data_IF_719480410424
#
_entry.id   IF_719480410424
#
_cell.length_a   1.000
_cell.length_b   1.000
_cell.length_c   1.000
_cell.angle_alpha   90.00
_cell.angle_beta   90.00
_cell.angle_gamma   90.00
#
_symmetry.space_group_name_H-M   'P 1'
#
loop_
_entity.id
_entity.type
_entity.pdbx_description
1 polymer ?
#
# COMPACT_ATOMS: atom_id res chain seq x y z
N UNK A 1 -8.82 -6.06 3.54
CA UNK A 1 -9.66 -5.07 2.92
C UNK A 1 -10.58 -4.14 2.84
N UNK A 2 -11.92 -4.41 3.68
CA UNK A 2 -12.71 -4.17 4.78
C UNK A 2 -12.52 -2.94 6.04
N UNK A 3 -11.00 -3.87 6.16
CA UNK A 3 -10.88 -2.30 7.13
C UNK A 3 -10.45 -0.96 6.61
N UNK A 4 -9.71 -1.21 5.35
CA UNK A 4 -8.88 -0.07 4.59
C UNK A 4 -10.07 0.76 4.17
N UNK A 5 -11.05 -0.05 3.87
CA UNK A 5 -12.78 0.75 3.54
C UNK A 5 -12.89 1.40 4.69
N UNK A 6 -13.34 0.80 5.71
CA UNK A 6 -14.34 1.35 6.76
C UNK A 6 -13.33 2.70 7.41
N UNK A 7 -11.57 2.45 7.01
CA UNK A 7 -11.11 3.47 7.58
C UNK A 7 -10.78 4.37 6.85
N UNK A 8 -11.15 4.74 5.90
CA UNK A 8 -11.22 5.57 4.92
C UNK A 8 -12.31 6.39 4.59
N UNK A 9 -13.43 5.29 5.20
CA UNK A 9 -14.66 6.16 5.07
C UNK A 9 -15.09 6.94 6.20
N UNK A 10 -14.07 6.43 7.61
CA UNK A 10 -14.52 7.44 8.84
C UNK A 10 -13.57 8.52 8.36
N UNK A 11 -12.38 8.25 7.80
CA UNK A 11 -11.38 9.36 8.10
C UNK A 11 -12.10 10.52 6.90
N UNK A 12 -13.49 10.10 5.71
CA UNK A 12 -13.75 10.88 4.78
C UNK A 12 -15.48 11.72 6.05
N UNK A 13 -15.72 11.02 6.39
CA UNK A 13 -17.33 12.11 7.71
C UNK A 13 -16.69 11.99 8.53
N UNK A 14 -15.55 11.82 9.67
CA UNK A 14 -15.61 12.33 10.95
C UNK A 14 -13.90 13.05 10.58
N UNK A 15 -13.98 13.99 9.43
CA UNK A 15 -12.34 15.13 9.49
C UNK A 15 -12.27 15.63 10.29
N UNK A 16 -13.43 15.81 11.69
CA UNK A 16 -13.30 16.92 12.89
C UNK A 16 -13.23 15.68 14.37
N UNK A 17 -13.55 14.43 14.08
CA UNK A 17 -13.32 13.82 15.08
C UNK A 17 -12.36 13.25 16.05
N UNK A 18 -11.89 13.23 17.06
CA UNK A 18 -10.64 12.93 18.10
C UNK A 18 -10.47 11.15 17.61
N UNK A 19 -8.68 11.57 17.35
CA UNK A 19 -8.48 10.43 16.98
C UNK A 19 -8.69 8.74 18.40
N UNK A 20 -9.97 8.11 18.32
CA UNK A 20 -10.09 6.78 18.47
C UNK A 20 -8.76 5.81 19.20
N UNK A 21 -8.47 5.22 19.85
CA UNK A 21 -7.52 4.69 19.44
C UNK A 21 -8.17 2.99 18.66
N UNK A 22 -6.79 3.03 17.37
CA UNK A 22 -7.27 2.26 16.36
C UNK A 22 -6.71 0.65 17.18
N UNK A 23 -6.23 0.50 18.13
CA UNK A 23 -5.41 -0.99 19.04
C UNK A 23 -7.68 -1.76 19.02
N UNK A 24 -8.29 -1.42 19.31
CA UNK A 24 -9.69 -2.39 19.57
C UNK A 24 -10.31 -2.91 17.80
N UNK A 25 -10.19 -2.12 17.16
CA UNK A 25 -10.36 -1.93 15.81
C UNK A 25 -9.80 -3.23 14.96
N UNK A 26 -8.19 -3.39 15.07
CA UNK A 26 -7.27 -3.96 14.65
C UNK A 26 -7.87 -5.16 15.14
N UNK A 27 -8.14 -5.54 16.12
CA UNK A 27 -8.20 -6.53 17.14
C UNK A 27 -9.82 -7.38 17.13
N UNK A 28 -10.65 -6.55 16.38
CA UNK A 28 -11.99 -7.16 16.12
C UNK A 28 -11.55 -7.32 14.50
N UNK A 29 -10.61 -6.67 13.51
CA UNK A 29 -10.50 -7.18 11.97
C UNK A 29 -9.98 -8.48 11.87
N UNK A 30 -9.02 -8.93 13.11
CA UNK A 30 -7.88 -9.75 13.07
C UNK A 30 -9.25 -11.08 13.56
N UNK A 31 -9.51 -10.73 14.61
CA UNK A 31 -9.82 -11.52 14.75
C UNK A 31 -11.52 -12.40 14.79
N UNK A 32 -12.63 -11.72 13.98
CA UNK A 32 -13.80 -12.14 13.35
C UNK A 32 -13.01 -12.91 12.34
N UNK A 33 -12.21 -12.81 11.12
CA UNK A 33 -11.86 -13.71 9.92
C UNK A 33 -11.06 -15.13 11.23
N UNK A 34 -10.30 -14.89 12.00
CA UNK A 34 -9.93 -16.06 12.57
C UNK A 34 -10.99 -16.96 13.09
N UNK A 35 -11.65 -16.58 13.66
CA UNK A 35 -12.49 -17.05 14.35
C UNK A 35 -13.51 -18.05 13.50
N UNK A 36 -13.77 -17.06 12.35
CA UNK A 36 -15.04 -17.97 11.58
C UNK A 36 -13.80 -19.14 10.72
N UNK A 37 -12.68 -18.95 10.19
CA UNK A 37 -12.05 -19.95 9.53
C UNK A 37 -12.05 -21.31 10.73
N UNK A 38 -11.46 -21.34 12.13
CA UNK A 38 -11.36 -21.75 13.45
C UNK A 38 -12.51 -22.67 13.54
N UNK A 39 -13.49 -22.06 13.09
CA UNK A 39 -14.87 -22.90 13.14
C UNK A 39 -15.16 -23.39 12.13
N UNK A 40 -15.02 -22.94 10.60
CA UNK A 40 -14.89 -23.68 9.41
C UNK A 40 -14.22 -25.02 9.44
N UNK A 41 -13.18 -25.10 9.97
CA UNK A 41 -12.09 -26.10 9.95
C UNK A 41 -12.33 -27.31 11.04
N UNK A 42 -12.99 -26.75 12.54
CA UNK A 42 -13.34 -27.92 13.20
C UNK A 42 -14.82 -29.00 12.68
N UNK A 43 -15.99 -27.59 11.96
CA UNK A 43 -16.79 -28.32 10.76
C UNK A 43 -16.34 -29.12 9.67
N UNK A 44 -15.18 -28.52 9.52
CA UNK A 44 -14.61 -29.43 7.94
C UNK A 44 -13.91 -30.49 8.70
N UNK A 45 -13.60 -31.20 9.65
CA UNK A 45 -12.67 -31.90 10.31
C UNK A 45 -13.80 -33.05 10.85
N UNK A 46 -14.74 -32.67 11.44
CA UNK A 46 -16.22 -33.29 11.82
C UNK A 46 -16.85 -33.91 10.81
N UNK A 47 -17.03 -33.21 9.92
CA UNK A 47 -18.32 -33.63 8.79
C UNK A 47 -17.76 -33.96 7.23
N UNK A 48 -16.85 -33.74 7.10
CA UNK A 48 -15.81 -33.87 5.56
C UNK A 48 -14.28 -33.95 5.66
N UNK A 49 -13.88 -34.77 5.78
CA UNK A 49 -12.26 -35.16 6.29
C UNK A 49 -11.97 -35.51 4.98
N UNK A 50 -12.28 -35.57 3.78
CA UNK A 50 -11.69 -36.13 2.48
C UNK A 50 -10.96 -35.23 1.95
N UNK A 51 -9.92 -35.90 1.48
CA UNK A 51 -9.01 -35.17 0.55
C UNK A 51 -7.69 -33.68 0.99
N UNK A 52 -7.39 -33.07 0.23
CA UNK A 52 -7.13 -31.59 0.64
C UNK A 52 -8.08 -30.27 0.92
N UNK A 53 -8.20 -29.67 1.87
CA UNK A 53 -9.56 -28.95 1.93
C UNK A 53 -8.80 -28.09 0.98
N UNK A 54 -8.66 -28.02 -0.24
CA UNK A 54 -8.55 -26.82 -1.48
C UNK A 54 -9.37 -26.89 -2.11
N UNK A 55 -10.02 -28.76 -2.09
CA UNK A 55 -11.41 -29.10 -2.90
C UNK A 55 -12.26 -28.82 -2.41
N UNK A 56 -13.34 -28.41 -2.66
CA UNK A 56 -14.82 -27.65 -2.04
C UNK A 56 -15.26 -28.75 -1.43
N UNK A 57 -15.80 -28.63 -0.12
CA UNK A 57 -16.65 -30.31 0.48
C UNK A 57 -17.89 -30.15 -0.48
N UNK A 58 -18.24 -31.46 -0.37
CA UNK A 58 -19.92 -31.85 -0.38
C UNK A 58 -20.89 -31.40 -0.02
N UNK A 59 -21.25 -30.89 1.24
CA UNK A 59 -21.97 -30.32 1.81
C UNK A 59 -21.69 -28.67 1.78
N UNK A 60 -22.79 -27.98 0.76
CA UNK A 60 -22.54 -26.45 0.61
C UNK A 60 -22.65 -25.75 1.43
N UNK A 61 -23.32 -26.44 2.84
CA UNK A 61 -23.54 -25.67 3.97
C UNK A 61 -22.20 -25.40 4.87
N UNK A 62 -21.47 -25.86 4.75
CA UNK A 62 -20.01 -25.67 6.04
C UNK A 62 -19.39 -24.83 4.69
N UNK A 63 -19.38 -24.45 3.35
CA UNK A 63 -18.71 -24.08 2.61
C UNK A 63 -18.79 -22.55 2.66
N UNK A 64 -20.57 -22.54 2.76
CA UNK A 64 -21.62 -21.14 2.99
C UNK A 64 -21.11 -20.61 4.13
N UNK A 65 -20.36 -21.43 5.14
CA UNK A 65 -19.95 -20.78 6.40
C UNK A 65 -18.94 -19.67 6.06
N UNK A 66 -17.98 -19.88 5.34
CA UNK A 66 -16.74 -19.01 5.20
C UNK A 66 -17.28 -18.07 4.14
N UNK A 67 -17.61 -18.68 2.77
CA UNK A 67 -18.42 -17.77 1.90
C UNK A 67 -19.05 -16.77 2.29
N UNK A 68 -20.02 -17.03 3.00
CA UNK A 68 -21.54 -15.81 3.43
C UNK A 68 -20.56 -14.55 3.56
N UNK A 69 -19.61 -14.54 4.95
CA UNK A 69 -19.23 -13.65 5.48
C UNK A 69 -18.21 -12.41 4.51
N UNK A 70 -17.52 -13.40 4.08
CA UNK A 70 -16.22 -13.14 2.68
C UNK A 70 -17.58 -12.26 1.63
N UNK A 71 -18.59 -12.35 1.23
CA UNK A 71 -19.77 -11.84 0.07
C UNK A 71 -20.68 -10.72 1.04
N UNK A 72 -20.67 -11.06 2.36
CA UNK A 72 -21.11 -10.04 2.80
C UNK A 72 -19.75 -8.61 3.39
N UNK A 73 -18.65 -8.95 3.13
CA UNK A 73 -18.10 -7.87 3.71
C UNK A 73 -17.49 -7.29 2.05
N UNK A 74 -17.59 -7.95 0.89
CA UNK A 74 -17.67 -7.46 -0.52
C UNK A 74 -18.63 -6.86 -0.56
N UNK A 75 -19.66 -7.04 -0.37
CA UNK A 75 -20.76 -6.26 -0.77
C UNK A 75 -21.29 -5.19 0.13
N UNK A 76 -20.47 -5.10 1.63
CA UNK A 76 -19.97 -3.70 2.37
C UNK A 76 -19.00 -2.86 1.63
N UNK A 77 -18.08 -3.34 1.50
CA UNK A 77 -16.74 -2.69 0.26
C UNK A 77 -17.27 -1.99 -0.49
N UNK A 78 -18.25 -2.87 -1.51
CA UNK A 78 -18.61 -2.11 -3.12
C UNK A 78 -19.86 -1.04 -2.67
N UNK A 79 -20.31 -1.04 -1.44
CA UNK A 79 -21.81 -0.15 -1.15
C UNK A 79 -20.23 1.51 -0.60
N UNK A 80 -19.45 0.83 0.07
CA UNK A 80 -18.66 1.53 0.59
C UNK A 80 -17.83 2.64 -0.71
N UNK A 81 -17.59 2.12 -1.14
CA UNK A 81 -16.95 2.74 -2.66
C UNK A 81 -17.62 3.10 -3.42
N UNK A 82 -19.45 3.09 -3.81
CA UNK A 82 -20.29 3.51 -4.32
C UNK A 82 -20.19 5.27 -3.71
N UNK A 83 -20.35 5.25 -1.95
CA UNK A 83 -20.47 6.14 -1.56
C UNK A 83 -19.57 7.16 -1.47
N UNK A 84 -17.86 6.59 -1.76
CA UNK A 84 -16.77 7.47 -1.32
C UNK A 84 -16.16 8.23 -2.99
N UNK A 85 -17.07 7.28 -4.05
CA UNK A 85 -16.91 7.80 -5.34
C UNK A 85 -18.31 8.93 -5.58
N UNK A 86 -19.39 8.74 -4.96
CA UNK A 86 -20.07 9.83 -5.50
C UNK A 86 -19.75 10.86 -4.60
N UNK A 87 -19.25 10.89 -3.35
CA UNK A 87 -18.73 12.05 -2.52
C UNK A 87 -17.34 12.70 -3.33
N UNK A 88 -16.57 11.87 -3.91
CA UNK A 88 -15.44 12.59 -4.53
C UNK A 88 -16.05 13.33 -5.51
N UNK A 89 -16.80 12.66 -6.82
CA UNK A 89 -17.47 13.26 -7.62
C UNK A 89 -18.20 14.64 -8.00
N UNK A 90 -19.28 14.34 -6.73
CA UNK A 90 -19.62 15.71 -6.39
C UNK A 90 -18.14 17.14 -5.62
N UNK A 91 -17.65 16.32 -5.05
CA UNK A 91 -16.34 17.57 -5.02
C UNK A 91 -15.81 18.42 -6.45
N UNK A 92 -15.43 16.82 -6.99
CA UNK A 92 -15.17 17.71 -8.43
C UNK A 92 -16.47 18.41 -9.12
N UNK A 93 -17.52 18.11 -9.20
CA UNK A 93 -18.51 19.23 -9.66
C UNK A 93 -18.59 20.26 -9.05
N UNK A 94 -18.09 20.35 -7.96
CA UNK A 94 -18.55 22.33 -7.62
C UNK A 94 -16.97 22.66 -7.59
N UNK A 95 -16.49 22.40 -8.50
CA UNK A 95 -15.36 23.02 -8.95
C UNK A 95 -14.94 23.18 -10.57
N UNK A 96 -16.31 23.63 -11.36
CA UNK A 96 -16.33 23.58 -12.80
C UNK A 96 -15.49 24.67 -13.57
N UNK A 97 -14.30 25.49 -12.94
CA UNK A 97 -13.69 26.47 -13.39
C UNK A 97 -12.20 25.84 -13.89
N UNK A 98 -11.71 24.85 -13.22
CA UNK A 98 -10.54 24.45 -14.02
C UNK A 98 -10.25 22.98 -14.52
N UNK A 99 -10.35 23.08 -16.25
CA UNK A 99 -9.14 22.04 -16.61
C UNK A 99 -9.62 20.94 -16.28
N UNK A 100 -9.54 19.38 -17.84
CA UNK A 100 -9.33 18.20 -18.02
C UNK A 100 -8.38 17.40 -17.65
N UNK A 101 -7.88 17.90 -16.42
CA UNK A 101 -6.80 17.81 -15.45
C UNK A 101 -7.46 17.59 -14.18
N UNK A 102 -8.38 18.45 -13.83
CA UNK A 102 -8.89 17.67 -12.95
C UNK A 102 -9.92 16.42 -13.01
N UNK A 103 -10.48 16.26 -14.00
CA UNK A 103 -10.93 15.10 -14.49
C UNK A 103 -10.28 13.77 -14.78
N UNK A 104 -9.15 13.83 -15.23
CA UNK A 104 -8.02 13.46 -15.33
C UNK A 104 -7.77 12.70 -13.98
N UNK A 105 -7.21 13.06 -13.17
CA UNK A 105 -6.96 12.89 -11.67
C UNK A 105 -8.21 12.28 -10.71
N UNK A 106 -9.75 12.31 -11.30
CA UNK A 106 -10.46 12.02 -10.44
C UNK A 106 -10.78 9.98 -10.99
N UNK A 107 -10.53 10.21 -12.57
CA UNK A 107 -11.04 9.12 -12.99
C UNK A 107 -9.78 7.94 -12.76
N UNK A 108 -8.55 8.71 -12.92
CA UNK A 108 -7.32 8.09 -11.92
C UNK A 108 -7.33 7.44 -10.80
N UNK A 109 -8.20 8.27 -9.87
CA UNK A 109 -8.65 8.11 -8.80
C UNK A 109 -9.75 6.98 -8.10
N UNK A 110 -10.10 6.29 -9.19
CA UNK A 110 -11.44 6.02 -9.47
C UNK A 110 -10.92 4.66 -10.09
N UNK A 111 -9.88 4.45 -11.33
CA UNK A 111 -9.07 3.28 -11.02
C UNK A 111 -8.18 2.93 -10.19
N UNK A 112 -7.88 3.82 -9.19
CA UNK A 112 -6.60 3.31 -8.32
C UNK A 112 -7.65 2.84 -7.06
N UNK A 113 -9.26 3.43 -7.15
CA UNK A 113 -9.74 2.72 -5.47
C UNK A 113 -10.44 1.20 -6.18
N UNK A 114 -10.91 0.89 -7.66
CA UNK A 114 -11.49 -0.38 -7.88
C UNK A 114 -10.41 -1.64 -7.58
N UNK A 115 -9.21 -1.77 -7.50
CA UNK A 115 -8.06 -2.78 -6.96
C UNK A 115 -8.26 -2.84 -5.53
N UNK A 116 -7.69 -1.53 -4.69
CA UNK A 116 -8.32 -1.70 -3.26
C UNK A 116 -8.92 -2.08 -2.49
N UNK A 117 -10.34 -1.86 -3.12
CA UNK A 117 -11.84 -2.79 -2.53
C UNK A 117 -11.90 -4.01 -3.34
N UNK A 118 -11.06 -4.53 -3.78
CA UNK A 118 -11.31 -6.03 -4.39
C UNK A 118 -12.19 -6.26 -5.40
N UNK A 119 -13.02 -5.39 -6.28
CA UNK A 119 -14.41 -5.91 -7.50
C UNK A 119 -14.00 -7.29 -7.67
N UNK A 120 -12.33 -7.55 -8.16
CA UNK A 120 -11.98 -8.69 -8.91
C UNK A 120 -12.72 -9.67 -7.78
N UNK A 121 -12.50 -10.05 -6.81
CA UNK A 121 -13.33 -11.12 -5.85
C UNK A 121 -14.64 -11.19 -6.31
N UNK A 122 -15.06 -10.51 -6.46
CA UNK A 122 -16.64 -10.85 -7.12
C UNK A 122 -16.83 -12.09 -8.37
N UNK A 123 -15.69 -11.41 -9.06
CA UNK A 123 -15.51 -12.47 -10.74
C UNK A 123 -14.40 -13.63 -10.01
N UNK A 124 -14.05 -13.52 -8.57
CA UNK A 124 -13.12 -15.09 -8.19
C UNK A 124 -14.30 -16.13 -7.32
N UNK A 125 -15.25 -15.42 -7.11
CA UNK A 125 -16.11 -16.14 -6.14
C UNK A 125 -17.02 -16.51 -7.16
N UNK A 126 -17.38 -16.50 -8.44
CA UNK A 126 -18.02 -17.18 -9.58
C UNK A 126 -17.31 -18.29 -10.32
N UNK A 127 -17.20 -19.61 -9.74
CA UNK A 127 -16.21 -20.90 -10.25
C UNK A 127 -16.64 -21.03 -11.35
N UNK A 128 -16.88 -20.11 -12.97
CA UNK A 128 -16.76 -20.96 -13.77
C UNK A 128 -15.79 -22.07 -14.13
N UNK A 129 -16.00 -23.15 -14.18
CA UNK A 129 -15.38 -24.48 -14.55
C UNK A 129 -14.91 -24.43 -16.24
N UNK A 130 -13.94 -23.38 -16.21
CA UNK A 130 -13.31 -22.80 -17.45
C UNK A 130 -11.41 -22.30 -16.63
N UNK A 131 -11.24 -23.53 -17.65
CA UNK A 131 -9.32 -23.15 -17.48
C UNK A 131 -8.96 -21.87 -17.21
N UNK A 132 -9.63 -21.57 -18.53
CA UNK A 132 -8.97 -19.99 -19.06
C UNK A 132 -9.20 -18.99 -17.78
N UNK A 133 -10.19 -19.80 -17.32
CA UNK A 133 -11.52 -18.44 -15.90
C UNK A 133 -10.24 -18.92 -14.96
N UNK A 134 -9.53 -19.89 -14.71
CA UNK A 134 -9.16 -20.47 -13.33
C UNK A 134 -7.84 -19.67 -13.37
N UNK A 135 -6.92 -19.55 -14.52
CA UNK A 135 -5.79 -18.98 -14.95
C UNK A 135 -5.89 -17.21 -14.63
N UNK A 136 -6.70 -16.73 -15.42
CA UNK A 136 -7.10 -15.37 -15.15
C UNK A 136 -7.40 -14.90 -13.44
N UNK A 137 -8.52 -15.82 -12.55
CA UNK A 137 -8.25 -15.48 -12.00
C UNK A 137 -7.06 -16.01 -10.92
N UNK A 138 -6.47 -16.61 -11.50
CA UNK A 138 -5.06 -16.73 -10.05
C UNK A 138 -4.20 -15.38 -10.82
N UNK A 139 -3.95 -15.01 -11.59
CA UNK A 139 -3.37 -14.25 -11.84
C UNK A 139 -3.89 -12.71 -11.36
N UNK A 140 -5.08 -12.63 -11.61
CA UNK A 140 -5.49 -11.37 -11.17
C UNK A 140 -5.63 -11.01 -9.73
N UNK A 141 -5.53 -11.98 -8.79
CA UNK A 141 -5.33 -12.48 -7.34
C UNK A 141 -3.79 -12.29 -7.18
N UNK A 142 -3.07 -12.35 -7.46
CA UNK A 142 -1.49 -12.11 -7.58
C UNK A 142 -1.19 -10.54 -7.63
N UNK A 143 -1.89 -10.27 -9.12
CA UNK A 143 -1.42 -8.47 -9.29
C UNK A 143 -2.03 -7.68 -8.60
N UNK A 144 -3.06 -8.44 -7.76
CA UNK A 144 -4.10 -7.31 -6.98
C UNK A 144 -2.98 -6.66 -6.22
N UNK A 145 -1.85 -7.21 -5.09
CA UNK A 145 -0.93 -6.76 -4.21
C UNK A 145 0.15 -5.65 -4.75
N UNK A 146 0.44 -6.26 -6.26
CA UNK A 146 1.18 -5.85 -6.96
C UNK A 146 0.60 -4.22 -7.37
N UNK A 147 -0.32 -3.81 -7.58
CA UNK A 147 -1.41 -3.11 -8.51
C UNK A 147 -1.44 -1.97 -7.34
N UNK A 148 -2.01 -2.57 -6.15
CA UNK A 148 -1.88 -1.85 -5.07
C UNK A 148 -0.88 -1.00 -4.70
N UNK A 149 0.02 -1.56 -4.56
CA UNK A 149 1.56 -0.99 -4.11
C UNK A 149 2.33 0.25 -4.74
N UNK A 150 1.60 -0.04 -6.60
CA UNK A 150 1.76 1.03 -7.24
C UNK A 150 1.53 2.32 -7.32
N UNK A 151 0.21 2.13 -6.94
CA UNK A 151 -0.74 3.21 -6.80
C UNK A 151 -0.85 4.08 -5.60
N UNK A 152 -1.07 3.15 -4.37
CA UNK A 152 -1.10 3.99 -3.45
C UNK A 152 0.70 4.62 -2.74
N UNK A 153 1.75 3.82 -3.07
CA UNK A 153 3.36 3.91 -2.33
C UNK A 153 3.73 4.71 -3.86
N UNK A 154 4.10 3.99 -5.02
CA UNK A 154 4.68 4.77 -6.13
C UNK A 154 4.33 6.22 -6.33
N UNK A 155 2.64 5.93 -7.09
CA UNK A 155 2.12 6.83 -7.47
C UNK A 155 1.91 7.94 -6.49
N UNK A 156 2.01 7.88 -5.81
CA UNK A 156 1.81 9.00 -4.47
C UNK A 156 3.20 10.15 -4.89
N UNK A 157 2.27 11.22 -4.84
CA UNK A 157 3.27 12.40 -5.06
C UNK A 157 4.08 13.14 -3.46
N UNK A 158 3.69 12.77 -2.61
CA UNK A 158 4.29 13.03 -1.24
C UNK A 158 5.88 12.08 -1.26
N UNK A 159 5.49 11.52 -1.69
CA UNK A 159 6.79 9.80 -1.98
C UNK A 159 7.61 10.48 -2.48
N UNK A 160 7.27 10.61 -3.94
CA UNK A 160 8.70 11.57 -4.62
C UNK A 160 8.89 12.65 -3.91
N UNK A 161 8.46 13.38 -3.92
CA UNK A 161 8.73 14.86 -3.04
C UNK A 161 9.85 14.75 -2.00
N UNK A 162 8.94 13.23 -1.17
CA UNK A 162 10.41 12.90 -0.14
C UNK A 162 11.63 12.32 -0.48
N UNK A 163 11.43 11.61 -1.69
CA UNK A 163 12.70 10.34 -2.28
C UNK A 163 13.35 11.68 -3.14
N UNK A 164 13.10 13.08 -3.71
CA UNK A 164 13.79 14.10 -3.95
C UNK A 164 14.61 14.46 -3.19
N UNK A 165 13.73 15.03 -1.63
CA UNK A 165 14.49 15.76 -0.58
C UNK A 165 15.45 14.83 -0.13
N UNK A 166 15.81 13.24 -0.02
CA UNK A 166 16.54 12.16 0.54
C UNK A 166 17.59 12.15 -0.62
N UNK A 167 17.26 12.65 -1.75
CA UNK A 167 18.58 12.34 -2.78
C UNK A 167 19.62 13.46 -2.72
N UNK A 168 18.75 14.59 -3.07
CA UNK A 168 19.15 15.90 -2.74
C UNK A 168 20.32 16.00 -1.19
N UNK A 169 19.83 15.96 -0.36
CA UNK A 169 20.17 15.01 0.79
C UNK A 169 21.83 14.83 0.90
N UNK A 170 21.67 13.66 0.22
CA UNK A 170 22.61 12.59 -0.08
C UNK A 170 23.76 13.12 -1.16
N UNK A 171 23.27 14.06 -1.84
CA UNK A 171 24.05 14.69 -2.65
C UNK A 171 24.72 15.95 -2.13
N UNK A 172 24.05 16.54 -1.43
CA UNK A 172 24.89 17.93 -0.53
C UNK A 172 25.98 16.86 0.46
N UNK A 173 25.48 16.09 1.18
CA UNK A 173 26.44 15.06 2.26
C UNK A 173 27.60 14.85 1.57
N UNK A 174 27.59 14.12 0.64
CA UNK A 174 28.59 13.88 -0.65
C UNK A 174 29.69 14.93 -0.65
N UNK A 175 29.10 16.28 -1.10
CA UNK A 175 30.04 17.51 -1.47
C UNK A 175 30.55 18.05 -0.49
N UNK A 176 30.15 18.04 0.96
CA UNK A 176 30.46 18.55 2.48
C UNK A 176 31.71 17.79 2.49
N UNK A 177 31.65 15.98 2.40
CA UNK A 177 32.68 15.38 2.59
C UNK A 177 33.71 15.41 1.86
N UNK A 178 33.78 15.87 0.41
CA UNK A 178 35.05 15.73 -0.46
C UNK A 178 35.37 17.43 -0.51
N UNK A 179 34.14 18.29 0.13
CA UNK A 179 34.89 19.71 0.31
C UNK A 179 35.82 19.35 1.13
N UNK A 180 35.47 18.81 2.52
CA UNK A 180 36.41 18.48 3.82
C UNK A 180 37.62 18.05 3.67
N UNK A 181 37.71 17.14 2.83
CA UNK A 181 38.63 16.37 2.59
C UNK A 181 39.56 17.00 1.58
N UNK A 182 38.71 17.54 0.71
CA UNK A 182 39.80 18.82 -0.26
C UNK A 182 40.71 20.24 1.15
N UNK A 183 39.82 20.81 1.93
CA UNK A 183 40.44 21.05 2.81
C UNK A 183 41.58 21.49 3.06
N UNK A 184 40.96 19.54 4.03
CA UNK A 184 42.57 19.14 4.86
C UNK A 184 43.59 18.76 4.13
N UNK A 185 43.16 17.93 2.94
CA UNK A 185 44.60 17.88 2.17
C UNK A 185 45.16 18.91 1.99
N UNK A 186 44.75 20.60 1.67
CA UNK A 186 45.50 21.80 0.75
C UNK A 186 46.05 21.79 2.31
N UNK A 187 45.49 21.79 3.49
CA UNK A 187 46.34 22.16 5.03
C UNK A 187 47.52 21.52 5.05
N UNK A 188 47.37 20.46 5.37
CA UNK A 188 48.15 19.32 5.43
C UNK A 188 49.65 19.33 4.22
N UNK A 189 49.35 19.80 3.07
CA UNK A 189 50.33 20.28 1.93
C UNK A 189 51.19 21.68 2.08
N UNK A 190 50.23 22.33 3.00
CA UNK A 190 50.68 24.22 3.17
C UNK A 190 51.70 23.65 4.50
N UNK A 191 51.87 22.50 5.62
CA UNK A 191 52.13 22.56 6.80
C UNK A 191 53.95 21.71 6.07
N UNK A 192 53.55 21.05 4.71
CA UNK A 192 54.80 20.09 4.83
C UNK A 192 55.29 20.73 3.86
N UNK A 193 55.09 21.86 3.32
CA UNK A 193 55.91 22.98 2.50
C UNK A 193 56.87 23.80 3.69
N UNK A 194 56.08 24.27 4.38
CA UNK A 194 56.80 25.24 5.65
C UNK A 194 57.98 24.60 6.48
N UNK A 195 57.40 23.32 6.76
CA UNK A 195 58.79 22.34 7.42
C UNK A 195 59.80 22.07 6.44
N UNK A 196 59.39 21.63 5.36
CA UNK A 196 60.77 21.49 4.21
C UNK A 196 61.32 22.61 3.78
N UNK A 197 60.47 23.77 3.98
CA UNK A 197 61.71 25.57 3.84
C UNK A 197 62.77 25.08 5.13
N UNK A 198 62.25 25.03 6.39
CA UNK A 198 62.45 24.98 7.77
C UNK A 198 63.84 24.22 7.35
N UNK A 199 63.81 22.98 7.02
CA UNK A 199 64.73 21.94 6.80
C UNK A 199 65.79 22.23 6.38
N UNK A 200 65.61 23.07 5.09
CA UNK A 200 66.19 23.37 4.36
C UNK A 200 67.18 24.64 4.45
N UNK A 201 66.61 25.10 5.40
CA UNK A 201 67.34 26.43 5.98
C UNK A 201 68.28 26.06 7.17
N UNK A 202 67.73 25.04 7.51
CA UNK A 202 69.23 23.99 8.57
C UNK A 202 70.44 23.49 8.27
N UNK A 203 70.19 23.42 6.90
CA UNK A 203 71.46 22.13 6.42
C UNK A 203 72.27 23.38 5.30
N UNK A 204 71.79 24.10 5.14
CA UNK A 204 72.50 25.79 4.23
C UNK A 204 73.42 26.31 4.79
N UNK A 205 73.85 25.92 5.90
CA UNK A 205 74.50 26.76 7.35
C UNK A 205 75.37 25.63 7.52
#
# INVERSE_FOLDING_TARGET
MLAEGVYLYRLLLCAFSQPEALKPYFIACWGFPAVITVLYSICRLVFDNEMCWVSPSRFLWIESLLIGPCLLALIGNLFLMLIILFILIKKLRFNPHLEPVQYRKAVRAVFMLMPVFGLHFLFTIYRIPSYLHQIFNLVLDGLQGFVVSIIVCYTNGRVHECLKKTTEKRADGKLLVRANEQSRNMFLRRSTKEYAQKADSLIGT
#
